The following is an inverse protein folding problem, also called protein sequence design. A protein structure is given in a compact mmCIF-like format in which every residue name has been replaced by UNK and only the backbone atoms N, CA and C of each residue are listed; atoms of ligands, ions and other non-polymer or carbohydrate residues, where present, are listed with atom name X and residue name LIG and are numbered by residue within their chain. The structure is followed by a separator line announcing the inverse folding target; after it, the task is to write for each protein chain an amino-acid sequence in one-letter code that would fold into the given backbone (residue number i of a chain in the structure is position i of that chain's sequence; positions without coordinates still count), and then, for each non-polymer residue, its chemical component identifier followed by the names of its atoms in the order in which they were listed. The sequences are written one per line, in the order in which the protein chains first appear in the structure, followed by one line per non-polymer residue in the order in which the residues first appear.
data_IF_180918433547
#
_entry.id   IF_180918433547
#
_cell.length_a   1.000
_cell.length_b   1.000
_cell.length_c   1.000
_cell.angle_alpha   90.00
_cell.angle_beta   90.00
_cell.angle_gamma   90.00
#
_symmetry.space_group_name_H-M   'P 1'
#
loop_
_entity.id
_entity.type
_entity.pdbx_description
1 polymer ?
#
# COMPACT_ATOMS: atom_id res chain seq x y z
N UNK A 1 20.42 -7.12 15.28
CA UNK A 1 20.73 -5.82 16.37
C UNK A 1 19.85 -5.05 15.19
N UNK A 2 18.38 -4.55 14.72
CA UNK A 2 18.30 -3.57 14.03
C UNK A 2 18.79 -1.70 14.25
N UNK A 3 19.90 -1.68 13.48
CA UNK A 3 19.78 -0.61 13.54
C UNK A 3 19.16 0.48 12.78
N UNK A 4 17.99 0.64 13.07
CA UNK A 4 17.00 1.63 11.78
C UNK A 4 16.88 2.82 12.58
N UNK A 5 16.95 3.72 11.68
CA UNK A 5 16.74 5.58 12.37
C UNK A 5 15.21 5.32 13.19
N UNK A 6 15.47 6.00 14.39
CA UNK A 6 14.22 6.78 15.28
C UNK A 6 12.87 6.63 14.23
N UNK A 7 13.49 7.69 13.18
CA UNK A 7 12.54 7.96 12.37
C UNK A 7 11.67 6.97 11.36
N UNK A 8 12.34 5.74 10.99
CA UNK A 8 12.26 4.73 9.74
C UNK A 8 10.94 3.86 11.19
N UNK A 9 11.75 3.64 12.24
CA UNK A 9 11.26 2.75 13.31
C UNK A 9 10.01 3.25 13.67
N UNK A 10 9.48 4.66 14.28
CA UNK A 10 8.16 5.04 14.28
C UNK A 10 7.05 4.92 13.54
N UNK A 11 7.44 4.76 12.21
CA UNK A 11 6.40 4.66 11.38
C UNK A 11 6.01 3.13 11.35
N UNK A 12 6.79 2.25 11.50
CA UNK A 12 5.89 0.65 11.10
C UNK A 12 5.34 0.61 12.74
N UNK A 13 4.35 0.50 12.72
CA UNK A 13 3.45 0.46 14.09
C UNK A 13 2.22 -1.02 13.85
N UNK A 14 1.56 -1.66 15.07
CA UNK A 14 0.62 -2.88 15.48
C UNK A 14 -0.45 -2.21 15.14
N UNK A 15 -1.55 -2.65 14.40
CA UNK A 15 -2.68 -1.83 14.16
C UNK A 15 -2.94 -0.87 14.82
N UNK A 16 -3.21 -2.10 16.00
CA UNK A 16 -3.85 -1.44 17.28
C UNK A 16 -3.17 -0.21 18.03
N UNK A 17 -1.97 0.01 17.77
CA UNK A 17 -1.02 1.28 18.30
C UNK A 17 -1.35 2.35 17.34
N UNK A 18 -1.48 2.07 15.61
CA UNK A 18 -1.62 3.01 14.61
C UNK A 18 -3.41 3.22 14.53
N UNK A 19 -4.03 2.54 15.29
CA UNK A 19 -5.28 2.93 14.88
C UNK A 19 -6.02 3.95 16.22
N UNK A 20 -4.80 4.21 17.21
CA UNK A 20 -5.15 4.86 18.04
C UNK A 20 -4.30 6.01 18.01
N UNK A 21 -3.44 6.29 17.30
CA UNK A 21 -2.97 7.73 15.97
C UNK A 21 -3.56 7.99 14.86
N UNK A 22 -4.24 7.44 14.46
CA UNK A 22 -5.47 7.65 13.82
C UNK A 22 -6.44 8.58 14.04
N UNK A 23 -7.04 8.11 14.72
CA UNK A 23 -8.12 8.56 16.00
C UNK A 23 -7.73 10.16 16.07
N UNK A 24 -6.78 9.92 17.24
CA UNK A 24 -5.78 11.38 17.52
C UNK A 24 -5.99 12.51 16.22
N UNK A 25 -5.42 11.88 15.06
CA UNK A 25 -4.77 12.82 14.26
C UNK A 25 -5.99 13.24 13.29
N UNK A 26 -7.20 12.38 13.45
CA UNK A 26 -8.52 12.48 12.82
C UNK A 26 -9.47 13.74 13.90
N UNK A 27 -9.20 13.59 15.27
CA UNK A 27 -9.70 14.10 15.78
C UNK A 27 -9.51 15.15 16.03
N UNK A 28 -8.19 15.90 15.54
CA UNK A 28 -7.42 17.03 15.44
C UNK A 28 -7.50 17.67 14.09
N UNK A 29 -8.84 16.48 13.07
CA UNK A 29 -9.20 17.39 11.65
C UNK A 29 -8.47 17.17 10.15
N UNK A 30 -7.45 15.91 10.68
CA UNK A 30 -6.44 15.77 9.72
C UNK A 30 -7.49 14.14 8.95
N UNK A 31 -7.36 14.68 7.69
CA UNK A 31 -7.48 13.86 6.77
C UNK A 31 -6.66 12.50 6.63
N UNK A 32 -6.32 11.20 7.26
CA UNK A 32 -6.17 10.09 6.81
C UNK A 32 -6.49 9.11 5.44
N UNK A 33 -5.15 9.19 4.48
CA UNK A 33 -5.19 8.32 3.53
C UNK A 33 -4.76 7.12 3.48
N UNK A 34 -5.50 5.99 3.02
CA UNK A 34 -5.08 4.41 3.39
C UNK A 34 -4.79 3.63 1.51
N UNK A 35 -3.82 3.41 2.02
CA UNK A 35 -3.53 2.21 0.92
C UNK A 35 -3.20 0.81 1.34
N UNK A 36 -3.42 -0.33 -0.07
CA UNK A 36 -2.68 -1.20 0.40
C UNK A 36 -2.26 -1.84 -0.89
N UNK A 37 -1.11 -3.21 -0.64
CA UNK A 37 -0.47 -4.17 -1.47
C UNK A 37 0.78 -4.77 -1.07
N UNK A 38 1.61 -5.73 -1.85
CA UNK A 38 2.60 -6.60 -1.72
C UNK A 38 3.39 -5.54 -1.67
N UNK A 39 4.07 -4.55 -2.72
CA UNK A 39 4.81 -4.06 -3.13
C UNK A 39 6.27 -5.00 -2.56
N UNK A 40 6.34 -6.16 -3.37
CA UNK A 40 7.95 -6.85 -3.35
C UNK A 40 8.89 -6.28 -3.85
N UNK A 41 9.15 -5.81 -5.30
CA UNK A 41 10.09 -5.33 -5.75
C UNK A 41 9.72 -3.43 -6.17
N UNK A 42 10.24 -2.69 -5.20
CA UNK A 42 9.39 -1.27 -5.56
C UNK A 42 10.13 -0.80 -7.00
N UNK A 43 9.47 -0.46 -7.76
CA UNK A 43 10.20 0.28 -8.79
C UNK A 43 8.95 1.97 -8.92
N UNK A 44 9.54 2.69 -9.89
CA UNK A 44 9.29 4.24 -9.88
C UNK A 44 7.78 4.19 -10.30
N UNK A 45 6.82 3.27 -10.83
CA UNK A 45 5.18 3.29 -10.44
C UNK A 45 4.68 3.31 -9.00
N UNK A 46 5.42 2.45 -8.17
CA UNK A 46 4.61 2.80 -6.60
C UNK A 46 5.52 4.13 -6.10
N UNK A 47 6.28 4.54 -6.74
CA UNK A 47 6.69 5.88 -5.96
C UNK A 47 5.99 6.70 -6.22
N UNK A 48 5.66 7.21 -7.55
CA UNK A 48 4.42 8.13 -7.71
C UNK A 48 3.05 7.79 -7.50
N UNK A 49 2.67 6.46 -7.61
CA UNK A 49 1.33 6.01 -6.68
C UNK A 49 1.17 6.62 -5.71
N UNK A 50 2.13 6.11 -4.28
CA UNK A 50 2.20 6.60 -3.33
C UNK A 50 2.46 8.21 -2.84
N UNK A 51 2.76 8.89 -4.10
CA UNK A 51 3.34 10.32 -3.62
C UNK A 51 1.72 11.27 -3.65
N UNK A 52 0.55 10.34 -5.04
CA UNK A 52 -0.28 10.84 -5.45
C UNK A 52 -1.22 10.27 -4.24
N UNK A 53 -1.56 9.40 -3.87
CA UNK A 53 -1.80 8.86 -2.83
C UNK A 53 -1.98 9.92 -1.49
N UNK A 54 -0.59 10.38 -1.08
CA UNK A 54 -0.17 11.11 -0.06
C UNK A 54 -0.58 12.59 -0.65
N UNK A 55 -0.62 12.90 -1.77
CA UNK A 55 -1.96 14.12 -2.01
C UNK A 55 -2.92 14.44 -1.63
N UNK A 56 -3.86 13.53 -1.39
CA UNK A 56 -4.72 13.23 -0.97
C UNK A 56 -5.52 13.77 0.29
N UNK A 57 -4.58 13.53 1.46
CA UNK A 57 -4.90 14.10 2.40
C UNK A 57 -3.82 14.17 3.45
N UNK A 58 -3.62 14.68 4.81
CA UNK A 58 -2.59 15.43 5.44
C UNK A 58 -1.43 13.90 5.98
N UNK A 59 -1.80 12.38 5.96
CA UNK A 59 -1.13 11.53 6.77
C UNK A 59 -1.61 10.11 5.31
N UNK A 60 -0.86 9.18 4.86
CA UNK A 60 -1.12 8.29 4.20
C UNK A 60 -0.07 7.08 5.22
N UNK A 61 -1.00 6.03 5.41
CA UNK A 61 -0.80 4.43 5.79
C UNK A 61 -0.97 4.10 4.84
N UNK A 62 0.04 2.77 4.85
CA UNK A 62 0.55 2.05 3.86
C UNK A 62 0.48 0.62 4.77
N UNK A 63 -1.06 -0.54 4.56
CA UNK A 63 -1.56 -1.61 4.92
C UNK A 63 0.02 -2.74 3.43
N UNK A 64 0.49 -3.55 4.42
CA UNK A 64 1.85 -4.61 3.85
C UNK A 64 0.46 -5.56 3.98
N UNK A 65 0.70 -5.94 3.11
CA UNK A 65 0.36 -7.63 3.19
C UNK A 65 1.69 -8.37 3.73
N UNK A 66 1.28 -9.09 4.39
CA UNK A 66 2.85 -10.28 4.89
C UNK A 66 2.62 -11.36 3.87
N UNK A 67 4.03 -12.12 4.30
CA UNK A 67 4.33 -12.94 3.26
C UNK A 67 3.64 -13.73 2.75
N UNK A 68 2.80 -14.57 3.59
CA UNK A 68 1.92 -15.92 3.61
C UNK A 68 0.50 -14.91 2.44
N UNK A 69 0.38 -13.91 2.92
CA UNK A 69 -0.80 -12.82 1.89
C UNK A 69 -0.74 -12.63 0.36
N UNK A 70 1.12 -12.58 0.30
CA UNK A 70 1.83 -12.09 -1.21
C UNK A 70 1.61 -13.68 -1.40
N UNK A 71 2.31 -15.06 -0.74
CA UNK A 71 2.31 -15.97 -1.83
C UNK A 71 0.92 -16.66 -2.21
N UNK A 72 -0.13 -15.82 -1.24
CA UNK A 72 -1.79 -16.01 -2.03
C UNK A 72 -1.85 -15.78 -2.80
N UNK A 73 -1.40 -14.44 -2.96
CA UNK A 73 -1.95 -13.08 -4.53
C UNK A 73 -1.24 -13.56 -5.74
N UNK A 74 0.34 -14.08 -5.74
CA UNK A 74 1.23 -13.67 -6.32
C UNK A 74 1.79 -15.16 -6.86
N UNK A 75 1.76 -16.53 -5.80
CA UNK A 75 2.43 -17.39 -5.98
C UNK A 75 3.53 -17.69 -5.51
N UNK A 76 3.86 -19.13 -5.09
CA UNK A 76 4.66 -20.04 -3.96
C UNK A 76 6.07 -19.54 -4.51
N UNK A 77 6.56 -18.27 -5.40
CA UNK A 77 7.90 -17.74 -5.63
C UNK A 77 8.04 -16.38 -5.52
N UNK A 78 6.65 -16.11 -4.64
CA UNK A 78 6.75 -14.73 -4.15
C UNK A 78 6.23 -14.75 -2.20
N UNK A 79 6.86 -13.67 -1.37
CA UNK A 79 7.48 -12.18 -2.32
C UNK A 79 9.59 -12.59 -2.25
N UNK A 80 10.01 -11.59 -2.93
CA UNK A 80 11.70 -11.76 -3.09
C UNK A 80 12.03 -11.14 -1.83
N UNK A 81 11.26 -10.18 -1.74
CA UNK A 81 11.37 -9.44 -0.13
C UNK A 81 10.88 -9.63 1.03
N UNK A 82 11.44 -10.05 2.10
CA UNK A 82 10.57 -10.35 3.44
C UNK A 82 9.83 -9.47 3.50
N UNK A 83 8.53 -9.64 4.42
CA UNK A 83 7.61 -8.39 4.86
C UNK A 83 8.38 -7.06 5.45
N UNK A 84 8.78 -7.42 6.74
CA UNK A 84 9.75 -6.67 7.23
C UNK A 84 10.88 -6.08 6.73
N UNK A 85 12.08 -6.46 5.74
CA UNK A 85 12.29 -5.43 4.73
C UNK A 85 11.18 -4.87 3.79
N UNK A 86 10.44 -5.22 3.18
CA UNK A 86 9.64 -4.54 2.35
C UNK A 86 9.06 -3.25 3.42
N UNK A 87 8.63 -3.50 4.49
CA UNK A 87 8.14 -2.29 5.54
C UNK A 87 8.98 -1.22 5.98
N UNK A 88 10.12 -1.44 5.84
CA UNK A 88 11.22 -0.57 6.27
C UNK A 88 11.45 0.01 5.13
N UNK A 89 11.83 -0.26 4.03
CA UNK A 89 11.96 0.50 2.70
C UNK A 89 10.55 1.36 2.22
N UNK A 90 9.78 0.72 2.74
CA UNK A 90 8.56 1.43 2.69
C UNK A 90 8.79 2.83 3.46
N UNK A 91 8.97 2.37 5.02
CA UNK A 91 8.49 3.35 5.82
C UNK A 91 9.79 4.76 5.38
N UNK A 92 10.71 4.07 4.87
CA UNK A 92 11.95 4.96 4.29
C UNK A 92 11.20 6.16 3.63
N UNK A 93 10.86 5.90 2.54
CA UNK A 93 10.10 7.08 1.68
C UNK A 93 9.46 8.33 2.19
N UNK A 94 9.44 9.34 1.78
CA UNK A 94 8.74 10.44 2.72
C UNK A 94 7.06 10.83 2.41
N UNK A 95 6.71 9.86 1.50
CA UNK A 95 5.13 10.16 1.11
C UNK A 95 4.85 8.69 2.07
N UNK A 96 5.05 8.20 2.94
CA UNK A 96 4.74 7.50 3.61
C UNK A 96 4.42 8.10 5.51
N UNK A 97 3.71 8.03 6.31
CA UNK A 97 3.62 8.43 7.33
C UNK A 97 3.53 7.34 8.28
N UNK A 98 2.65 6.15 7.92
CA UNK A 98 2.62 4.92 8.73
C UNK A 98 2.63 3.78 8.06
N UNK A 99 3.50 2.11 8.29
CA UNK A 99 3.21 1.09 7.78
C UNK A 99 2.87 0.17 8.86
N UNK A 100 1.69 -0.34 8.27
CA UNK A 100 0.86 -1.71 9.13
C UNK A 100 0.68 -3.11 8.62
N UNK A 101 1.55 -4.32 9.24
CA UNK A 101 1.33 -5.48 7.92
C UNK A 101 0.22 -6.13 8.38
N UNK A 102 0.01 -6.80 7.86
CA UNK A 102 -1.51 -7.58 8.09
C UNK A 102 -1.42 -8.58 7.48
N UNK A 103 -2.61 -9.77 7.72
CA UNK A 103 -2.19 -10.94 7.15
C UNK A 103 -3.32 -11.36 6.69
N UNK A 104 -4.69 -10.64 6.74
CA UNK A 104 -6.04 -11.13 6.17
C UNK A 104 -5.82 -11.31 4.71
N UNK A 105 -7.09 -12.33 3.85
CA UNK A 105 -6.95 -12.14 2.72
C UNK A 105 -7.44 -11.16 2.04
N UNK A 106 -8.13 -9.93 2.59
CA UNK A 106 -8.81 -8.49 2.03
C UNK A 106 -7.99 -7.46 3.40
N UNK A 107 -7.77 -6.31 2.78
CA UNK A 107 -7.58 -5.45 3.77
C UNK A 107 -9.05 -4.48 4.47
N UNK A 108 -10.17 -5.41 4.38
CA UNK A 108 -11.43 -4.83 4.78
C UNK A 108 -11.62 -4.73 6.46
N UNK A 109 -10.68 -5.65 7.41
CA UNK A 109 -10.62 -5.64 8.68
C UNK A 109 -9.76 -4.49 9.16
N UNK A 110 -8.97 -4.24 7.83
CA UNK A 110 -7.56 -2.88 8.77
C UNK A 110 -8.81 -1.91 7.96
N UNK A 111 -9.11 -1.51 7.39
CA UNK A 111 -10.25 -0.60 7.10
C UNK A 111 -10.95 -0.30 8.01
N UNK A 112 -11.68 -1.20 8.57
CA UNK A 112 -12.55 -1.48 9.29
C UNK A 112 -12.23 -0.95 10.94
N UNK A 113 -11.23 -1.07 11.57
CA UNK A 113 -10.31 -1.08 12.36
C UNK A 113 -10.46 0.93 12.55
N UNK A 114 -9.66 1.24 10.95
CA UNK A 114 -8.39 2.36 10.94
C UNK A 114 -9.83 3.86 10.38
N UNK A 115 -10.87 3.29 9.33
CA UNK A 115 -11.81 4.62 9.41
C UNK A 115 -10.65 5.54 8.51
N UNK A 116 -10.06 5.09 7.72
CA UNK A 116 -9.29 6.69 7.18
C UNK A 116 -10.23 7.22 6.01
N UNK A 117 -10.28 8.40 5.67
CA UNK A 117 -11.28 9.24 5.10
C UNK A 117 -11.14 9.06 3.96
N UNK A 118 -10.03 8.41 3.24
CA UNK A 118 -9.51 8.06 1.82
C UNK A 118 -9.12 6.45 1.80
N UNK A 119 -9.68 5.89 0.82
CA UNK A 119 -8.82 4.42 0.45
C UNK A 119 -8.71 4.98 -0.28
N UNK A 120 -7.22 4.37 -1.41
CA UNK A 120 -6.80 4.66 -2.81
C UNK A 120 -6.44 2.71 -2.87
N UNK A 121 -6.70 2.77 -4.24
CA UNK A 121 -6.51 1.74 -5.02
C UNK A 121 -5.62 1.55 -6.31
N UNK A 122 -4.64 1.17 -6.65
CA UNK A 122 -4.27 1.60 -7.96
C UNK A 122 -4.41 0.72 -8.75
N UNK A 123 -4.59 0.73 -10.23
CA UNK A 123 -5.01 0.08 -10.96
C UNK A 123 -5.66 0.00 -11.97
N UNK A 124 -6.08 -1.15 -13.09
CA UNK A 124 -6.73 -0.95 -14.48
C UNK A 124 -8.57 -0.69 -13.66
N UNK A 125 -8.86 -0.58 -13.26
CA UNK A 125 -10.05 -0.33 -12.26
C UNK A 125 -10.72 1.03 -13.17
N UNK A 126 -9.64 1.76 -13.50
CA UNK A 126 -9.82 2.95 -14.31
C UNK A 126 -10.51 2.42 -16.04
N UNK A 127 -11.73 2.50 -16.21
CA UNK A 127 -11.86 2.21 -17.55
C UNK A 127 -11.54 3.75 -17.94
N UNK A 128 -10.66 4.13 -19.19
CA UNK A 128 -10.53 5.42 -19.97
C UNK A 128 -11.79 6.19 -20.24
N UNK A 129 -12.77 5.81 -20.28
CA UNK A 129 -14.20 6.97 -20.51
C UNK A 129 -15.43 6.58 -19.60
N UNK A 130 -14.89 6.26 -18.49
CA UNK A 130 -16.23 6.69 -17.01
C UNK A 130 -15.46 8.00 -16.14
N UNK A 131 -16.68 8.67 -16.19
CA UNK A 131 -16.63 9.74 -15.02
C UNK A 131 -16.49 9.13 -13.41
N UNK A 132 -16.59 7.92 -13.54
CA UNK A 132 -16.84 7.45 -11.80
C UNK A 132 -15.84 6.11 -11.98
N UNK A 133 -15.08 6.02 -10.95
CA UNK A 133 -14.44 4.83 -10.77
C UNK A 133 -15.63 3.40 -10.15
N UNK A 134 -15.07 2.44 -11.34
CA UNK A 134 -16.62 1.15 -11.00
C UNK A 134 -15.01 0.08 -9.96
N UNK A 135 -15.86 0.82 -9.05
CA UNK A 135 -15.29 0.39 -7.76
C UNK A 135 -16.02 -1.03 -6.81
N UNK A 136 -17.09 -1.54 -8.05
CA UNK A 136 -18.01 -2.35 -7.81
C UNK A 136 -16.97 -4.05 -7.50
N UNK A 137 -16.10 -4.29 -8.28
CA UNK A 137 -15.06 -5.38 -7.99
C UNK A 137 -13.99 -4.76 -7.04
N UNK A 138 -14.18 -4.24 -6.05
CA UNK A 138 -13.40 -3.20 -4.86
C UNK A 138 -14.02 -4.56 -3.40
N UNK A 139 -13.69 -5.50 -3.21
CA UNK A 139 -14.26 -6.05 -2.18
C UNK A 139 -14.75 -5.09 -0.94
N UNK A 140 -13.39 -4.53 -0.49
CA UNK A 140 -13.14 -3.20 0.68
C UNK A 140 -14.38 -1.82 0.28
N UNK A 141 -14.76 -1.71 -1.17
CA UNK A 141 -15.12 -0.51 -1.18
C UNK A 141 -16.80 -0.08 -0.24
N UNK A 142 -17.29 -1.61 -0.12
CA UNK A 142 -18.62 -1.73 0.85
C UNK A 142 -17.98 -0.74 2.28
N UNK A 143 -17.30 -1.68 2.62
CA UNK A 143 -16.37 -1.58 3.84
C UNK A 143 -16.10 0.11 4.03
N UNK A 144 -15.60 0.81 2.99
CA UNK A 144 -15.21 2.35 3.41
C UNK A 144 -16.78 3.01 3.22
N UNK A 145 -17.88 2.84 2.60
CA UNK A 145 -19.01 3.28 2.69
C UNK A 145 -19.55 3.28 3.47
N UNK A 146 -19.19 1.79 4.31
CA UNK A 146 -19.99 1.93 5.84
C UNK A 146 -19.41 3.24 6.23
N UNK A 147 -18.38 3.83 6.65
CA UNK A 147 -18.40 4.98 7.56
C UNK A 147 -18.00 6.10 6.95
N UNK A 148 -18.55 6.09 5.82
CA UNK A 148 -18.52 7.67 4.86
C UNK A 148 -17.51 7.84 4.11
N UNK A 149 -16.37 7.13 3.99
CA UNK A 149 -15.07 7.04 3.41
C UNK A 149 -15.29 6.95 1.86
N UNK A 150 -14.12 7.69 1.42
CA UNK A 150 -13.79 7.97 0.12
C UNK A 150 -13.09 6.73 -0.78
N UNK A 151 -13.57 6.34 -1.63
CA UNK A 151 -12.82 6.09 -2.27
C UNK A 151 -12.38 6.24 -3.69
N UNK A 152 -10.79 6.34 -3.90
CA UNK A 152 -10.31 7.06 -5.07
C UNK A 152 -9.08 5.66 -5.73
N UNK A 153 -8.92 5.66 -7.01
CA UNK A 153 -8.45 5.09 -7.90
C UNK A 153 -7.82 5.81 -8.69
N UNK A 154 -6.60 5.10 -8.57
CA UNK A 154 -4.95 6.03 -9.24
C UNK A 154 -4.16 5.28 -10.49
N UNK A 155 -4.39 5.52 -11.44
CA UNK A 155 -4.15 4.77 -12.41
C UNK A 155 -2.23 4.29 -12.86
N UNK A 156 -2.25 2.96 -13.06
CA UNK A 156 -0.84 2.73 -13.45
C UNK A 156 0.05 3.89 -14.01
N UNK A 157 1.44 4.19 -13.45
CA UNK A 157 2.14 4.25 -14.48
C UNK A 157 2.40 3.39 -15.62
N UNK A 158 2.23 4.09 -17.24
CA UNK A 158 2.87 2.84 -17.83
C UNK A 158 4.08 2.53 -18.13
N UNK A 159 4.13 1.05 -18.49
CA UNK A 159 6.03 0.47 -18.36
C UNK A 159 6.01 0.07 -17.24
N UNK A 160 5.30 0.15 -16.00
CA UNK A 160 5.95 0.53 -14.92
C UNK A 160 5.52 -0.48 -14.04
N UNK A 161 5.57 -2.10 -13.89
CA UNK A 161 5.08 -3.00 -13.52
C UNK A 161 6.48 -3.93 -13.14
N UNK A 162 5.79 -4.69 -11.49
CA UNK A 162 6.96 -5.92 -11.23
C UNK A 162 7.36 -6.89 -12.32
N UNK A 163 6.01 -7.27 -12.52
CA UNK A 163 5.99 -8.35 -13.59
C UNK A 163 7.15 -8.13 -14.62
N UNK A 164 7.17 -6.80 -15.43
CA UNK A 164 7.73 -6.28 -16.40
C UNK A 164 9.48 -6.79 -16.14
N UNK A 165 9.94 -6.13 -14.81
CA UNK A 165 11.22 -5.74 -14.51
C UNK A 165 11.69 -7.17 -14.00
N UNK A 166 10.59 -8.00 -13.55
CA UNK A 166 11.22 -9.61 -13.14
C UNK A 166 11.67 -9.93 -14.48
N UNK A 167 10.58 -9.96 -15.90
CA UNK A 167 10.93 -10.14 -17.12
C UNK A 167 12.45 -9.44 -17.78
N UNK A 168 12.72 -8.49 -17.27
CA UNK A 168 13.66 -7.37 -17.81
C UNK A 168 15.18 -8.39 -17.15
N UNK A 169 14.83 -8.72 -16.06
CA UNK A 169 16.04 -9.20 -14.96
C UNK A 169 16.31 -10.44 -15.46
N UNK A 170 15.11 -11.45 -15.80
CA UNK A 170 15.48 -12.80 -16.35
C UNK A 170 16.21 -12.83 -17.87
N UNK A 171 15.78 -11.55 -18.98
CA UNK A 171 16.75 -11.75 -20.25
C UNK A 171 18.22 -11.02 -19.90
N UNK A 172 18.63 -10.81 -18.63
CA UNK A 172 20.36 -10.07 -18.23
C UNK A 172 20.89 -11.72 -19.06
N UNK A 173 22.26 -11.22 -20.10
CA UNK A 173 22.84 -12.80 -20.02
C UNK A 173 23.89 -12.81 -18.50
N UNK A 174 23.85 -14.06 -18.56
CA UNK A 174 24.62 -14.50 -17.38
C UNK A 174 26.23 -14.10 -17.80
N UNK A 175 26.86 -13.51 -16.36
CA UNK A 175 28.02 -13.46 -16.80
C UNK A 175 28.97 -14.53 -16.82
N UNK A 176 29.78 -14.48 -18.01
CA UNK A 176 30.99 -15.58 -17.98
C UNK A 176 32.03 -15.53 -16.96
N UNK A 177 32.22 -16.39 -16.11
CA UNK A 177 33.08 -16.09 -15.07
C UNK A 177 34.67 -16.26 -15.57
#
# INVERSE_FOLDING_TARGET
MNNLSPEIQHKIMYRNELAKEVQHRQQAGERGVFTNGCFDLLHLGHVRYLQEARALGDFLILGLNDDDGVRLLKGAGRPLVPALERAEILAALSCIDYVTIFNEPTAGPLLYLLQPSIYVKGGDYAHAHSSEPDTSRLPEAKVVQAYDGVVRLIPYLPHHSTTELIAAIKQLPERST
#
